data_IF_348540761808
#
_entry.id   IF_348540761808
#
_cell.length_a   1.000
_cell.length_b   1.000
_cell.length_c   1.000
_cell.angle_alpha   90.00
_cell.angle_beta   90.00
_cell.angle_gamma   90.00
#
_symmetry.space_group_name_H-M   'P 1'
#
loop_
_entity.id
_entity.type
_entity.pdbx_description
1 polymer ?
#
# COMPACT_ATOMS: atom_id res chain seq x y z
N UNK A 1 -13.39 -5.51 19.00
CA UNK A 1 -12.81 -4.70 17.21
C UNK A 1 -12.57 -3.25 17.58
N UNK A 2 -11.46 -2.76 17.73
CA UNK A 2 -10.99 -1.21 17.38
C UNK A 2 -11.29 -0.54 16.01
N UNK A 3 -12.57 -0.53 15.07
CA UNK A 3 -12.12 0.00 14.26
C UNK A 3 -11.71 1.08 13.67
N UNK A 4 -11.02 1.87 14.68
CA UNK A 4 -9.68 2.99 14.17
C UNK A 4 -8.63 2.03 14.00
N UNK A 5 -8.47 0.99 14.73
CA UNK A 5 -7.26 0.26 14.07
C UNK A 5 -7.08 -0.01 12.22
N UNK A 6 -8.17 -0.65 12.27
CA UNK A 6 -8.92 -0.99 10.87
C UNK A 6 -9.16 -0.26 9.92
N UNK A 7 -9.44 0.96 10.17
CA UNK A 7 -9.56 1.96 9.07
C UNK A 7 -7.96 2.48 8.83
N UNK A 8 -7.18 2.90 9.85
CA UNK A 8 -5.97 2.92 9.88
C UNK A 8 -4.53 1.94 9.22
N UNK A 9 -5.27 0.62 9.20
CA UNK A 9 -4.42 -0.91 8.58
C UNK A 9 -4.79 -0.50 6.83
N UNK A 10 -6.19 -0.02 6.90
CA UNK A 10 -6.49 0.18 5.02
C UNK A 10 -6.60 1.32 4.03
N UNK A 11 -6.11 2.38 5.25
CA UNK A 11 -5.17 3.63 4.56
C UNK A 11 -4.03 3.24 4.73
N UNK A 12 -3.50 2.88 5.26
CA UNK A 12 -1.82 2.34 4.78
C UNK A 12 -1.64 1.23 3.90
N UNK A 13 -2.45 0.29 3.58
CA UNK A 13 -2.82 -0.15 2.33
C UNK A 13 -2.74 0.33 1.01
N UNK A 14 -3.40 1.48 1.19
CA UNK A 14 -3.80 2.62 0.06
C UNK A 14 -2.55 3.44 -0.36
N UNK A 15 -2.18 3.68 1.20
CA UNK A 15 -0.68 4.60 0.82
C UNK A 15 0.60 4.02 0.24
N UNK A 16 0.38 2.75 0.41
CA UNK A 16 1.83 1.81 0.02
C UNK A 16 1.12 1.36 -1.28
N UNK A 17 0.03 1.61 -1.55
CA UNK A 17 -0.62 1.22 -3.30
C UNK A 17 0.09 2.19 -4.22
N UNK A 18 -0.15 3.67 -3.38
CA UNK A 18 0.17 4.50 -4.12
C UNK A 18 1.45 5.17 -4.23
N UNK A 19 2.35 4.70 -3.30
CA UNK A 19 4.02 5.34 -3.18
C UNK A 19 4.76 4.52 -3.85
N UNK A 20 4.79 3.62 -4.51
CA UNK A 20 5.41 3.30 -5.00
C UNK A 20 5.42 3.56 -6.70
N UNK A 21 4.55 3.25 -7.73
CA UNK A 21 4.16 4.68 -9.02
C UNK A 21 4.59 5.90 -8.69
N UNK A 22 4.16 6.92 -7.27
CA UNK A 22 4.57 7.60 -7.05
C UNK A 22 5.55 8.00 -7.03
N UNK A 23 6.87 7.27 -6.25
CA UNK A 23 8.48 7.19 -6.09
C UNK A 23 8.62 6.54 -7.55
N UNK A 24 8.10 5.83 -8.01
CA UNK A 24 8.99 5.65 -9.13
C UNK A 24 8.84 6.74 -10.83
N UNK A 25 7.79 7.41 -10.50
CA UNK A 25 7.57 8.78 -11.44
C UNK A 25 8.24 9.68 -11.02
N UNK A 26 8.66 10.15 -9.52
CA UNK A 26 9.98 10.88 -9.53
C UNK A 26 11.06 10.64 -9.62
N UNK A 27 11.63 9.45 -9.34
CA UNK A 27 12.78 8.97 -9.60
C UNK A 27 13.16 8.90 -11.08
N UNK A 28 12.31 7.97 -11.60
CA UNK A 28 12.95 7.63 -13.61
C UNK A 28 11.99 8.73 -13.89
N UNK A 29 11.33 9.90 -13.71
CA UNK A 29 10.71 10.72 -14.80
C UNK A 29 9.38 9.90 -15.83
N UNK A 30 9.35 8.98 -15.90
CA UNK A 30 8.29 7.86 -16.46
C UNK A 30 7.82 6.98 -15.21
N UNK A 31 6.20 6.56 -15.71
CA UNK A 31 5.63 6.08 -15.11
C UNK A 31 5.44 4.51 -16.00
N UNK A 32 6.26 3.87 -15.70
CA UNK A 32 5.73 2.26 -16.50
C UNK A 32 4.77 1.98 -15.54
N UNK A 33 4.10 0.94 -15.97
CA UNK A 33 2.96 0.11 -15.86
C UNK A 33 3.52 -1.09 -14.83
N UNK A 34 4.67 -1.51 -14.99
CA UNK A 34 4.94 -2.18 -13.66
C UNK A 34 5.45 -1.85 -12.31
N UNK A 35 5.83 -0.52 -12.50
CA UNK A 35 5.20 0.23 -11.06
C UNK A 35 4.14 0.16 -10.21
N UNK A 36 3.20 0.13 -10.96
CA UNK A 36 1.39 0.72 -10.81
C UNK A 36 1.59 -0.58 -10.42
N UNK A 37 1.63 -1.95 -11.18
CA UNK A 37 1.22 -3.42 -10.57
C UNK A 37 1.84 -3.68 -9.47
N UNK A 38 3.44 -3.64 -9.53
CA UNK A 38 4.06 -3.76 -8.06
C UNK A 38 3.18 -2.73 -6.90
N UNK A 39 3.29 -1.24 -6.76
CA UNK A 39 2.49 -0.50 -5.88
C UNK A 39 1.05 -1.21 -5.79
N UNK A 40 0.17 -1.58 -6.81
CA UNK A 40 -0.94 -2.44 -6.53
C UNK A 40 -0.77 -3.81 -5.39
N UNK A 41 -0.09 -4.73 -6.42
CA UNK A 41 0.09 -6.15 -5.33
C UNK A 41 1.10 -5.43 -4.01
N UNK A 42 1.86 -4.64 -3.69
CA UNK A 42 2.19 -4.60 -2.14
C UNK A 42 1.57 -3.42 -1.63
N UNK A 43 0.25 -2.85 -1.94
CA UNK A 43 -0.33 -2.47 -1.39
C UNK A 43 -1.94 -3.58 -0.84
N UNK A 44 -2.34 -4.40 -1.64
CA UNK A 44 -2.97 -5.36 -1.59
C UNK A 44 -2.26 -6.86 -0.68
N UNK A 45 -1.39 -7.15 -0.69
CA UNK A 45 -0.76 -7.58 -0.07
C UNK A 45 -0.55 -7.10 2.05
N UNK A 46 -0.46 -5.95 1.78
CA UNK A 46 -0.63 -5.13 3.58
C UNK A 46 -2.16 -5.54 3.73
N UNK A 47 -2.79 -5.28 2.80
CA UNK A 47 -4.25 -5.01 3.25
C UNK A 47 -4.81 -6.80 3.55
N UNK A 48 -4.18 -7.75 2.83
CA UNK A 48 -4.92 -8.94 3.00
C UNK A 48 -4.23 -9.51 4.41
N UNK A 49 -3.21 -9.65 4.65
CA UNK A 49 -2.09 -10.22 6.25
C UNK A 49 -2.38 -9.92 7.13
N UNK A 50 -3.17 -7.79 7.42
CA UNK A 50 -3.06 -7.66 8.65
C UNK A 50 -1.93 -7.44 9.25
N UNK A 51 -1.68 -6.26 10.08
CA UNK A 51 -0.75 -6.39 11.59
C UNK A 51 -0.87 -7.88 12.35
N UNK A 52 0.17 -8.27 12.42
CA UNK A 52 0.55 -9.77 12.96
C UNK A 52 0.53 -9.39 14.65
N UNK A 53 1.04 -7.99 14.91
CA UNK A 53 1.02 -7.22 16.08
C UNK A 53 1.09 -5.94 16.04
N UNK A 54 0.56 -4.88 16.84
CA UNK A 54 -1.30 -5.69 17.64
C UNK A 54 -1.97 -6.23 16.49
N UNK A 55 -2.79 -6.82 16.86
CA UNK A 55 -4.15 -7.25 16.15
C UNK A 55 -5.15 -6.47 16.31
N UNK A 56 -6.05 -6.35 15.27
CA UNK A 56 -6.95 -5.45 14.29
C UNK A 56 -8.57 -5.56 15.15
#
# INVERSE_FOLDING_TARGET
MRRSAIIRHRVMAVMIAVAVPAAAAIVNGQLDVEFIVLGALTGFAYWYWGPTWPPL
#
